data_IF_893263201161
#
_entry.id   IF_893263201161
#
_cell.length_a   1.000
_cell.length_b   1.000
_cell.length_c   1.000
_cell.angle_alpha   90.00
_cell.angle_beta   90.00
_cell.angle_gamma   90.00
#
_symmetry.space_group_name_H-M   'P 1'
#
loop_
_entity.id
_entity.type
_entity.pdbx_description
1 polymer ?
#
# COMPACT_ATOMS: atom_id res chain seq x y z
N UNK A 1 -9.17 -14.61 25.43
CA UNK A 1 -8.98 -13.61 26.76
C UNK A 1 -7.40 -12.56 26.58
N UNK A 2 -8.42 -12.04 25.23
CA UNK A 2 -6.94 -11.36 24.71
C UNK A 2 -7.57 -10.26 24.04
N UNK A 3 -8.23 -9.13 24.48
CA UNK A 3 -8.92 -7.92 23.73
C UNK A 3 -8.04 -6.85 24.57
N UNK A 4 -7.40 -7.25 25.53
CA UNK A 4 -6.72 -5.71 25.85
C UNK A 4 -5.78 -5.56 25.57
N UNK A 5 -5.03 -7.18 25.47
CA UNK A 5 -3.73 -7.27 24.54
C UNK A 5 -3.57 -6.57 23.15
N UNK A 6 -4.63 -6.91 22.58
CA UNK A 6 -5.19 -7.06 21.36
C UNK A 6 -4.55 -5.41 21.08
N UNK A 7 -5.67 -4.58 22.15
CA UNK A 7 -5.35 -2.98 22.06
C UNK A 7 -4.42 -2.34 22.36
N UNK A 8 -3.69 -2.70 23.27
CA UNK A 8 -2.07 -2.42 23.77
C UNK A 8 -1.29 -2.62 22.26
N UNK A 9 -1.21 -3.60 21.48
CA UNK A 9 -0.48 -3.96 20.47
C UNK A 9 -0.81 -2.64 19.23
N UNK A 10 -2.41 -2.43 19.15
CA UNK A 10 -2.99 -1.71 18.24
C UNK A 10 -2.54 -0.10 18.02
N UNK A 11 -2.59 0.37 19.27
CA UNK A 11 -2.05 1.86 20.06
C UNK A 11 -0.67 1.80 19.87
N UNK A 12 0.45 0.55 20.38
CA UNK A 12 1.73 0.77 20.04
C UNK A 12 1.85 0.71 18.55
N UNK A 13 1.38 0.39 17.48
CA UNK A 13 1.27 0.50 15.99
C UNK A 13 0.95 1.33 15.18
N UNK A 14 -0.01 2.22 15.77
CA UNK A 14 -0.14 3.56 15.49
C UNK A 14 0.50 4.69 16.24
N UNK A 15 0.77 4.49 16.88
CA UNK A 15 2.29 5.67 17.09
C UNK A 15 3.56 5.40 16.67
N UNK A 16 3.68 4.10 16.03
CA UNK A 16 4.65 4.06 15.43
C UNK A 16 4.37 4.41 13.98
N UNK A 17 2.80 4.50 13.52
CA UNK A 17 2.95 4.82 12.26
C UNK A 17 2.88 6.30 12.17
N UNK A 18 2.85 7.22 13.49
CA UNK A 18 2.44 8.62 13.76
C UNK A 18 4.33 8.91 14.06
N UNK A 19 5.27 8.31 13.94
CA UNK A 19 6.76 8.36 14.20
C UNK A 19 7.51 9.10 12.62
N UNK A 20 7.68 9.85 12.96
CA UNK A 20 8.32 10.37 11.60
C UNK A 20 9.88 10.44 11.55
N UNK A 21 10.55 9.17 10.53
CA UNK A 21 11.69 8.99 10.74
C UNK A 21 12.78 9.38 9.31
N UNK A 22 13.31 10.08 9.41
CA UNK A 22 14.20 10.66 7.92
C UNK A 22 15.23 9.42 7.71
N UNK A 23 15.55 8.56 8.81
CA UNK A 23 16.66 7.62 8.91
C UNK A 23 16.47 6.55 8.16
N UNK A 24 17.01 5.58 7.02
CA UNK A 24 16.69 4.88 5.99
C UNK A 24 16.51 3.40 6.89
N UNK A 25 17.81 3.45 7.04
CA UNK A 25 17.84 2.38 8.49
C UNK A 25 16.95 2.05 9.97
N UNK A 26 16.48 2.82 10.02
CA UNK A 26 15.50 3.13 11.28
C UNK A 26 14.08 2.36 10.25
N UNK A 27 13.59 2.68 9.59
CA UNK A 27 12.45 2.76 8.90
C UNK A 27 12.66 1.26 8.43
N UNK A 28 13.77 0.70 7.83
CA UNK A 28 14.27 -0.43 7.16
C UNK A 28 13.79 -1.67 8.67
N UNK A 29 14.39 -1.21 10.01
CA UNK A 29 14.57 -1.86 11.40
C UNK A 29 12.67 -2.06 11.87
N UNK A 30 12.18 -0.92 11.32
CA UNK A 30 10.78 -1.08 11.96
C UNK A 30 9.60 -1.78 10.93
N UNK A 31 10.42 -1.44 9.75
CA UNK A 31 9.46 -2.90 8.56
C UNK A 31 9.55 -4.14 9.29
N UNK A 32 11.09 -4.50 9.41
CA UNK A 32 11.07 -5.68 9.52
C UNK A 32 10.66 -6.63 11.13
N UNK A 33 10.52 -5.31 11.84
CA UNK A 33 9.68 -5.71 13.05
C UNK A 33 8.07 -5.73 13.25
N UNK A 34 7.70 -4.70 11.83
CA UNK A 34 6.20 -5.24 12.07
C UNK A 34 5.58 -5.94 11.08
N UNK A 35 6.61 -6.50 9.77
CA UNK A 35 5.92 -7.96 9.59
C UNK A 35 5.44 -8.88 9.95
N UNK A 36 6.10 -9.61 11.43
CA UNK A 36 5.51 -10.54 11.31
C UNK A 36 4.09 -10.62 12.28
N UNK A 37 3.71 -8.81 12.35
CA UNK A 37 2.10 -8.87 12.86
C UNK A 37 1.18 -9.37 11.67
N UNK A 38 1.46 -9.53 10.09
CA UNK A 38 0.64 -9.88 9.31
C UNK A 38 0.52 -10.95 9.66
N UNK A 39 0.73 -11.91 10.58
CA UNK A 39 0.18 -13.33 10.44
C UNK A 39 -0.44 -13.46 11.69
N UNK A 40 -0.78 -11.92 12.00
CA UNK A 40 -1.95 -12.15 13.45
C UNK A 40 -2.97 -12.41 13.72
N UNK A 41 -3.77 -13.61 14.19
CA UNK A 41 -5.38 -13.89 14.01
C UNK A 41 -6.06 -12.47 14.20
N UNK A 42 -5.99 -11.73 15.04
CA UNK A 42 -7.03 -10.24 15.12
C UNK A 42 -6.24 -9.18 13.96
N UNK A 43 -7.13 -9.34 13.12
CA UNK A 43 -7.22 -8.25 11.94
C UNK A 43 -7.19 -6.95 12.03
N UNK A 44 -7.54 -6.24 13.41
CA UNK A 44 -7.13 -5.06 13.62
C UNK A 44 -5.55 -4.94 13.95
N UNK A 45 -5.07 -5.92 14.11
CA UNK A 45 -3.47 -6.30 14.40
C UNK A 45 -2.81 -5.94 13.06
N UNK A 46 -3.26 -6.65 12.32
CA UNK A 46 -2.91 -6.57 10.62
C UNK A 46 -3.14 -5.33 9.90
N UNK A 47 -4.18 -4.91 10.23
CA UNK A 47 -4.23 -3.52 9.52
C UNK A 47 -4.24 -2.68 10.24
N UNK A 48 -3.69 -2.44 11.34
CA UNK A 48 -2.25 -1.47 11.61
C UNK A 48 -0.99 -1.71 11.45
N UNK A 49 -0.82 -2.95 11.47
CA UNK A 49 0.48 -3.08 11.12
C UNK A 49 0.81 -2.50 9.57
N UNK A 50 -0.32 -3.42 8.09
CA UNK A 50 -0.59 -2.67 6.85
C UNK A 50 -0.62 -1.16 6.87
N UNK A 51 -0.85 -0.23 7.75
CA UNK A 51 -1.16 1.12 8.13
C UNK A 51 0.10 1.72 7.69
N UNK A 52 1.37 1.12 8.93
CA UNK A 52 2.46 1.48 9.16
C UNK A 52 3.52 0.79 8.20
N UNK A 53 3.15 0.01 7.44
CA UNK A 53 4.10 -0.78 6.18
C UNK A 53 3.71 0.86 5.13
N UNK A 54 2.50 0.95 4.62
CA UNK A 54 2.30 1.80 3.61
C UNK A 54 3.07 2.94 4.56
N UNK A 55 3.34 3.86 5.03
CA UNK A 55 3.63 4.45 5.52
C UNK A 55 5.17 4.55 5.17
N UNK A 56 5.45 3.67 5.43
CA UNK A 56 6.96 3.38 4.91
C UNK A 56 7.86 2.92 3.76
N UNK A 57 6.96 2.54 3.37
CA UNK A 57 6.90 1.63 2.04
C UNK A 57 7.33 3.03 0.68
N UNK A 58 7.58 3.73 1.14
CA UNK A 58 7.47 5.03 0.01
C UNK A 58 9.53 5.83 0.10
N UNK A 59 9.81 5.29 1.54
CA UNK A 59 11.32 5.26 2.11
C UNK A 59 12.36 3.89 2.15
N UNK A 60 11.60 3.07 1.63
CA UNK A 60 12.33 2.02 1.70
C UNK A 60 12.93 1.05 0.16
N UNK A 61 14.05 1.03 0.06
CA UNK A 61 14.94 1.00 -1.14
C UNK A 61 14.06 -0.42 -1.54
N UNK A 62 14.05 -1.59 -0.96
CA UNK A 62 13.46 -2.88 -1.36
C UNK A 62 11.99 -2.97 -1.40
N UNK A 63 11.10 -2.43 -2.57
CA UNK A 63 9.59 -2.29 -2.44
C UNK A 63 9.24 -2.91 -3.38
N UNK A 64 9.93 -3.99 -3.89
CA UNK A 64 8.65 -4.96 -4.98
C UNK A 64 8.08 -6.15 -3.78
N UNK A 65 8.79 -6.56 -3.22
CA UNK A 65 7.62 -7.82 -2.39
C UNK A 65 7.09 -7.30 -0.93
N UNK A 66 7.51 -6.56 -0.85
CA UNK A 66 6.26 -5.58 0.25
C UNK A 66 5.76 -4.69 -0.38
N UNK A 67 5.31 -4.18 -1.32
CA UNK A 67 4.46 -3.75 -2.22
C UNK A 67 3.45 -4.76 -2.59
N UNK A 68 3.89 -5.92 -3.22
CA UNK A 68 2.96 -7.01 -3.47
C UNK A 68 2.08 -7.51 -2.76
N UNK A 69 2.59 -7.38 -1.17
CA UNK A 69 2.20 -8.01 -0.50
C UNK A 69 0.98 -7.21 0.52
N UNK A 70 1.37 -5.77 0.37
CA UNK A 70 0.48 -4.83 0.84
C UNK A 70 -0.69 -4.69 0.14
N UNK A 71 -0.23 -4.71 -0.97
CA UNK A 71 -1.49 -4.39 -2.58
C UNK A 71 -2.62 -5.73 -2.27
N UNK A 72 -2.15 -6.82 -1.91
CA UNK A 72 -3.01 -8.34 -2.14
C UNK A 72 -3.91 -7.58 -0.86
N UNK A 73 -3.64 -7.41 0.55
CA UNK A 73 -4.04 -7.29 1.84
C UNK A 73 -5.11 -5.94 1.28
N UNK A 74 -4.84 -4.92 0.67
CA UNK A 74 -5.91 -3.80 0.76
C UNK A 74 -6.76 -4.13 -0.36
N UNK A 75 -6.70 -5.00 -1.41
CA UNK A 75 -7.90 -5.62 -2.03
C UNK A 75 -8.90 -6.38 -1.42
N UNK A 76 -8.30 -7.50 -0.64
CA UNK A 76 -9.00 -7.51 0.37
C UNK A 76 -9.66 -7.21 1.11
N UNK A 77 -9.13 -6.54 1.79
CA UNK A 77 -9.63 -5.45 2.59
C UNK A 77 -10.33 -4.15 2.94
N UNK A 78 -10.63 -3.76 1.29
CA UNK A 78 -10.99 -2.64 0.52
C UNK A 78 -12.66 -2.13 0.91
N UNK A 79 -13.27 -3.20 1.34
CA UNK A 79 -14.45 -3.13 1.06
C UNK A 79 -14.90 -3.14 3.27
N UNK A 80 -14.12 -3.54 3.64
CA UNK A 80 -14.44 -3.75 5.16
C UNK A 80 -13.48 -2.11 6.04
N UNK A 81 -12.59 -1.54 5.25
CA UNK A 81 -11.52 -0.68 5.78
C UNK A 81 -11.35 0.69 4.08
N UNK A 82 -12.26 1.16 3.95
CA UNK A 82 -12.34 1.66 2.71
C UNK A 82 -11.28 3.01 2.76
N UNK A 83 -11.14 3.60 4.17
CA UNK A 83 -10.51 4.39 4.15
C UNK A 83 -8.36 4.07 4.28
N UNK A 84 -8.28 3.06 4.50
CA UNK A 84 -6.97 2.23 4.41
C UNK A 84 -6.39 2.71 3.00
N UNK A 85 -7.87 1.65 2.14
CA UNK A 85 -7.68 1.95 0.57
C UNK A 85 -7.50 3.45 0.38
N UNK A 86 -7.88 4.01 0.76
CA UNK A 86 -7.82 6.10 0.16
C UNK A 86 -6.08 5.93 0.33
N UNK A 87 -5.81 5.78 1.54
CA UNK A 87 -4.43 6.21 2.04
C UNK A 87 -3.39 4.97 1.02
N UNK A 88 -3.74 4.41 0.39
CA UNK A 88 -2.95 3.65 -0.68
C UNK A 88 -2.96 4.77 -2.19
N UNK A 89 -4.20 5.40 -2.14
CA UNK A 89 -4.51 5.90 -3.65
C UNK A 89 -2.85 6.44 -4.46
N UNK A 90 -2.61 7.90 -3.37
CA UNK A 90 -1.50 8.46 -3.77
C UNK A 90 -0.42 7.56 -4.16
N UNK A 91 -0.11 6.24 -3.48
CA UNK A 91 1.01 5.39 -3.40
C UNK A 91 0.34 4.65 -5.38
N UNK A 92 -0.46 3.94 -5.57
CA UNK A 92 -0.96 3.79 -6.78
C UNK A 92 -0.61 4.39 -7.97
N UNK A 93 -0.99 6.40 -7.50
CA UNK A 93 -1.07 7.25 -8.65
C UNK A 93 0.77 7.40 -8.44
N UNK A 94 1.64 7.26 -7.79
CA UNK A 94 3.08 7.19 -7.89
C UNK A 94 3.70 6.12 -8.91
N UNK A 95 2.98 5.09 -8.38
CA UNK A 95 3.41 3.47 -8.73
C UNK A 95 3.44 3.81 -10.69
N UNK A 96 1.63 4.21 -10.82
CA UNK A 96 1.30 4.19 -12.06
C UNK A 96 2.46 5.22 -12.89
N UNK A 97 3.06 6.18 -12.39
CA UNK A 97 3.72 6.83 -13.14
C UNK A 97 5.23 5.88 -13.03
N UNK A 98 5.68 5.11 -12.81
CA UNK A 98 7.31 4.31 -12.53
C UNK A 98 7.86 4.17 -13.62
N UNK A 99 8.98 4.38 -13.62
CA UNK A 99 9.67 3.93 -14.73
C UNK A 99 9.43 2.23 -15.19
N UNK A 100 9.73 1.65 -14.41
CA UNK A 100 9.19 0.41 -14.48
C UNK A 100 8.04 0.01 -15.11
N UNK A 101 8.29 -1.09 -16.38
CA UNK A 101 6.33 -1.36 -16.87
C UNK A 101 6.02 -2.18 -16.00
N UNK A 102 6.87 -2.73 -15.14
CA UNK A 102 5.80 -3.48 -13.80
C UNK A 102 5.10 -3.40 -12.85
N UNK A 103 6.06 -2.18 -12.33
CA UNK A 103 5.48 -1.55 -11.26
C UNK A 103 3.90 -0.81 -11.77
N UNK A 104 3.88 -0.35 -12.92
CA UNK A 104 3.09 0.28 -13.57
C UNK A 104 2.22 -0.59 -13.54
N UNK A 105 1.91 -1.89 -14.64
CA UNK A 105 1.19 -2.43 -14.33
C UNK A 105 0.60 -3.51 -13.18
N UNK A 106 1.58 -3.26 -12.22
CA UNK A 106 1.04 -3.70 -10.73
C UNK A 106 -0.15 -3.01 -9.82
N UNK A 107 0.58 -1.65 -10.12
CA UNK A 107 -0.80 -0.20 -9.96
C UNK A 107 -1.64 -0.44 -10.18
N UNK A 108 -1.86 -0.43 -11.67
CA UNK A 108 -3.01 -0.37 -12.71
C UNK A 108 -4.27 -1.61 -12.67
N UNK A 109 -3.27 -2.80 -12.52
CA UNK A 109 -4.13 -3.69 -11.66
C UNK A 109 -5.03 -3.99 -11.20
N UNK A 110 -3.76 -3.70 -9.86
CA UNK A 110 -4.56 -3.37 -8.17
C UNK A 110 -5.83 -2.08 -8.14
N UNK A 111 -5.10 -1.18 -8.65
CA UNK A 111 -6.76 -0.19 -8.76
C UNK A 111 -7.61 -0.78 -9.43
N UNK A 112 -7.60 -1.24 -10.25
CA UNK A 112 -8.89 -2.39 -11.50
C UNK A 112 -9.63 -3.14 -10.59
N UNK A 113 -9.30 -3.99 -9.91
CA UNK A 113 -9.70 -4.80 -8.23
C UNK A 113 -9.92 -4.18 -7.11
N UNK A 114 -10.13 -3.09 -7.13
CA UNK A 114 -10.53 -2.47 -5.99
C UNK A 114 -12.12 -1.77 -6.11
N UNK A 115 -12.78 -2.71 -6.33
CA UNK A 115 -14.57 -2.78 -6.28
C UNK A 115 -15.45 -1.89 -5.29
N UNK A 116 -14.97 -0.76 -5.04
CA UNK A 116 -15.53 0.09 -3.44
C UNK A 116 -16.06 1.29 -4.14
N UNK A 117 -17.25 1.90 -3.87
CA UNK A 117 -18.02 2.94 -4.41
C UNK A 117 -16.95 4.22 -4.13
N UNK A 118 -16.62 4.18 -2.83
CA UNK A 118 -16.14 5.22 -2.01
C UNK A 118 -14.91 5.66 -2.79
N UNK A 119 -14.22 4.65 -3.51
CA UNK A 119 -12.80 4.79 -3.99
C UNK A 119 -12.75 5.07 -5.10
N UNK A 120 -13.84 4.44 -6.22
CA UNK A 120 -13.36 4.62 -7.22
C UNK A 120 -13.85 5.63 -8.31
N UNK A 121 -14.51 6.66 -7.83
CA UNK A 121 -13.87 8.89 -7.76
C UNK A 121 -12.89 8.90 -7.63
N UNK A 122 -11.79 8.27 -6.55
CA UNK A 122 -10.05 8.51 -6.71
C UNK A 122 -9.24 7.71 -7.55
N UNK A 123 -9.87 6.69 -8.13
CA UNK A 123 -9.19 6.04 -9.53
C UNK A 123 -9.56 6.27 -10.43
N UNK A 124 -10.47 6.75 -10.77
CA UNK A 124 -10.90 6.81 -12.92
C UNK A 124 -9.94 8.05 -13.10
N UNK A 125 -9.28 9.09 -12.67
CA UNK A 125 -8.29 9.70 -13.16
C UNK A 125 -7.04 8.74 -13.03
N UNK A 126 -6.58 8.63 -12.52
CA UNK A 126 -5.03 7.67 -12.16
C UNK A 126 -5.21 6.77 -13.25
N UNK A 127 -6.23 5.39 -13.23
CA UNK A 127 -6.51 4.75 -14.15
C UNK A 127 -6.58 5.06 -15.65
N UNK A 128 -7.08 6.45 -15.51
CA UNK A 128 -7.53 7.08 -17.36
C UNK A 128 -6.15 7.03 -17.85
N UNK A 129 -4.98 7.59 -16.81
CA UNK A 129 -4.35 8.23 -17.12
C UNK A 129 -2.94 7.59 -17.44
N UNK A 130 -2.95 6.12 -16.45
CA UNK A 130 -1.90 5.24 -16.59
C UNK A 130 -2.54 4.45 -17.46
N UNK A 131 -3.11 3.94 -18.13
CA UNK A 131 -3.86 3.34 -19.37
C UNK A 131 -3.63 4.24 -20.62
N UNK A 132 -3.69 6.02 -21.05
CA UNK A 132 -2.54 6.26 -21.47
C UNK A 132 -1.39 5.92 -21.90
N UNK A 133 -0.56 5.86 -20.52
CA UNK A 133 0.50 5.70 -20.62
C UNK A 133 1.06 4.20 -21.17
N UNK A 134 0.54 3.49 -20.23
CA UNK A 134 0.42 1.85 -21.13
C UNK A 134 0.23 1.75 -22.66
N UNK A 135 -1.00 2.41 -23.49
CA UNK A 135 -1.46 2.26 -24.79
C UNK A 135 -0.29 3.40 -25.34
N UNK A 136 0.05 4.41 -25.48
CA UNK A 136 0.43 5.69 -25.59
C UNK A 136 2.47 4.79 -25.76
N UNK A 137 2.75 4.18 -24.47
CA UNK A 137 4.08 3.15 -24.25
C UNK A 137 4.25 2.56 -25.37
N UNK A 138 3.50 2.06 -26.23
CA UNK A 138 3.66 1.23 -27.37
C UNK A 138 4.05 2.13 -28.68
N UNK A 139 4.01 3.16 -28.54
CA UNK A 139 4.47 3.88 -29.89
C UNK A 139 5.55 5.07 -29.83
N UNK A 140 6.55 4.64 -28.52
CA UNK A 140 8.07 5.16 -28.29
C UNK A 140 9.38 4.13 -28.50
N UNK A 141 9.00 3.19 -29.06
CA UNK A 141 9.86 2.14 -29.49
C UNK A 141 10.11 1.57 -30.97
N UNK A 142 9.56 2.78 -31.71
CA UNK A 142 9.82 2.66 -33.03
C UNK A 142 10.15 3.96 -33.56
N UNK A 143 11.91 4.71 -33.28
CA UNK A 143 12.23 5.38 -34.61
C UNK A 143 13.83 5.92 -33.74
#
# INVERSE_FOLDING_TARGET
MDSAACSALVCILDSVAAFDTRNPKDVERIVERVMPRLQHVNSAVVLSAVKVLMRMMDLVGNEDQLKKLVYLYLINYAKAQPDLAIMAVNTFVNDAKDNNPLIRALALRTMGCIRVEKISEYLCGPLSMGLKVLIAGKLQSTS
#
